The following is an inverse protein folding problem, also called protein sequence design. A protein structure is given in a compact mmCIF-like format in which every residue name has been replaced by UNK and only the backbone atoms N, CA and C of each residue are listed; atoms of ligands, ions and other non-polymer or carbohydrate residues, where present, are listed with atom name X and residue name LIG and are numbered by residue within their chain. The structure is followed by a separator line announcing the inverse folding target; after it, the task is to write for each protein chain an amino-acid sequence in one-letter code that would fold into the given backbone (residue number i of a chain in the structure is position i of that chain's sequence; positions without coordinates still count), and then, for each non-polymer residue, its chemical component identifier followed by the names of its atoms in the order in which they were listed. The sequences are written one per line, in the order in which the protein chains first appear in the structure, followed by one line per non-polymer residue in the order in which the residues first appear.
data_IF_060143862328
#
_entry.id   IF_060143862328
#
_cell.length_a   1.000
_cell.length_b   1.000
_cell.length_c   1.000
_cell.angle_alpha   90.00
_cell.angle_beta   90.00
_cell.angle_gamma   90.00
#
_symmetry.space_group_name_H-M   'P 1'
#
loop_
_entity.id
_entity.type
_entity.pdbx_description
1 polymer ?
#
# COMPACT_ATOMS: atom_id res chain seq x y z
N UNK A 1 29.37 -3.54 -7.18
CA UNK A 1 28.51 -3.52 -5.74
C UNK A 1 27.90 -2.07 -5.44
N UNK A 2 27.43 -1.27 -6.07
CA UNK A 2 26.96 0.00 -6.47
C UNK A 2 25.45 -0.15 -5.55
N UNK A 3 25.74 0.28 -4.39
CA UNK A 3 24.02 0.75 -3.70
C UNK A 3 23.27 1.48 -4.45
N UNK A 4 21.88 1.07 -4.96
CA UNK A 4 20.92 1.79 -5.74
C UNK A 4 20.29 2.41 -4.99
N UNK A 5 20.58 3.83 -4.17
CA UNK A 5 19.98 4.41 -2.96
C UNK A 5 19.17 5.26 -3.59
N UNK A 6 17.46 5.49 -3.17
CA UNK A 6 16.77 6.72 -3.83
C UNK A 6 16.18 7.21 -5.52
N UNK A 7 15.47 6.27 -5.44
CA UNK A 7 14.39 7.24 -6.35
C UNK A 7 13.46 6.12 -7.06
N UNK A 8 13.43 5.29 -7.03
CA UNK A 8 12.17 3.68 -7.05
C UNK A 8 11.19 3.68 -6.97
N UNK A 9 10.79 5.32 -6.27
CA UNK A 9 9.49 5.08 -5.66
C UNK A 9 8.61 5.83 -6.06
N UNK A 10 9.35 6.70 -7.24
CA UNK A 10 8.36 8.01 -7.77
C UNK A 10 7.63 7.13 -8.61
N UNK A 11 7.69 5.74 -9.58
CA UNK A 11 6.73 5.17 -10.10
C UNK A 11 5.59 3.98 -9.91
N UNK A 12 5.49 4.12 -8.40
CA UNK A 12 4.54 3.43 -7.63
C UNK A 12 3.21 4.82 -7.26
N UNK A 13 2.70 4.72 -8.00
CA UNK A 13 1.83 6.24 -7.99
C UNK A 13 1.51 6.78 -6.70
N UNK A 14 1.51 7.85 -6.84
CA UNK A 14 1.74 8.67 -5.40
C UNK A 14 1.18 8.70 -4.31
N UNK A 15 0.05 7.67 -4.57
CA UNK A 15 -0.84 7.35 -3.39
C UNK A 15 -0.35 6.44 -2.59
N UNK A 16 0.52 5.33 -3.44
CA UNK A 16 0.88 4.18 -2.80
C UNK A 16 2.53 4.34 -2.29
N UNK A 17 3.09 5.13 -2.33
CA UNK A 17 4.25 6.08 -1.68
C UNK A 17 3.72 6.61 -0.40
N UNK A 18 2.84 7.58 -0.39
CA UNK A 18 2.02 7.89 1.14
C UNK A 18 2.04 6.63 2.46
N UNK A 19 1.37 5.52 1.71
CA UNK A 19 0.68 4.13 2.49
C UNK A 19 2.39 3.80 2.92
N UNK A 20 3.64 3.61 1.85
CA UNK A 20 4.67 2.71 2.41
C UNK A 20 5.52 3.85 3.83
N UNK A 21 5.50 5.08 2.97
CA UNK A 21 6.33 6.35 4.15
C UNK A 21 5.57 6.35 5.54
N UNK A 22 4.01 6.30 5.36
CA UNK A 22 3.57 5.77 6.91
C UNK A 22 3.35 4.61 7.53
N UNK A 23 3.64 3.49 6.96
CA UNK A 23 4.04 2.28 7.61
C UNK A 23 4.91 2.16 7.81
N UNK A 24 6.20 2.55 7.57
CA UNK A 24 7.39 2.76 7.68
C UNK A 24 7.42 3.30 9.28
N UNK A 25 7.09 4.84 9.14
CA UNK A 25 6.93 5.37 10.06
C UNK A 25 6.39 4.76 11.34
N UNK A 26 5.16 4.35 11.27
CA UNK A 26 4.57 3.45 12.36
C UNK A 26 5.63 2.50 12.60
N UNK A 27 6.62 1.60 12.14
CA UNK A 27 7.56 0.67 12.21
C UNK A 27 8.34 1.33 13.01
N UNK A 28 9.00 2.17 12.85
CA UNK A 28 10.24 3.05 13.33
C UNK A 28 9.00 3.38 14.90
N UNK A 29 8.09 4.03 14.93
CA UNK A 29 7.55 4.79 16.27
C UNK A 29 7.27 3.49 17.29
N UNK A 30 6.88 1.87 17.09
CA UNK A 30 6.63 0.76 17.76
C UNK A 30 7.78 -0.05 17.86
N UNK A 31 8.67 0.32 17.21
CA UNK A 31 10.24 -0.22 17.77
C UNK A 31 10.49 -0.31 19.34
N UNK A 32 11.15 -1.37 19.62
CA UNK A 32 11.61 -1.64 20.86
C UNK A 32 10.38 -1.77 21.94
N UNK A 33 9.05 -1.21 21.16
CA UNK A 33 8.04 -1.81 22.38
C UNK A 33 7.39 -3.00 22.15
N UNK A 34 6.27 -3.39 22.71
CA UNK A 34 5.89 -4.59 23.15
C UNK A 34 5.07 -4.93 21.77
N UNK A 35 4.60 -3.70 20.78
CA UNK A 35 3.77 -3.33 19.31
C UNK A 35 5.00 -4.10 18.18
N UNK A 36 5.77 -4.10 18.68
CA UNK A 36 7.04 -4.21 17.99
C UNK A 36 6.58 -5.80 16.80
N UNK A 37 5.88 -5.92 15.68
CA UNK A 37 5.93 -6.92 15.44
C UNK A 37 6.74 -7.29 13.99
N UNK A 38 7.20 -8.38 13.39
CA UNK A 38 7.64 -8.67 12.09
C UNK A 38 6.56 -8.59 11.23
N UNK A 39 5.29 -8.37 11.54
CA UNK A 39 4.23 -8.21 10.19
C UNK A 39 4.27 -7.16 9.40
N UNK A 40 4.56 -6.17 10.29
CA UNK A 40 4.23 -4.86 9.58
C UNK A 40 6.09 -4.61 8.90
N UNK A 41 6.92 -5.30 9.39
CA UNK A 41 8.09 -4.91 8.35
C UNK A 41 8.03 -6.23 7.11
N UNK A 42 7.42 -6.71 6.96
CA UNK A 42 6.95 -8.04 6.22
C UNK A 42 5.66 -7.53 5.05
N UNK A 43 5.18 -6.56 5.47
CA UNK A 43 3.87 -5.94 5.03
C UNK A 43 4.61 -4.70 4.30
N UNK A 44 5.02 -4.01 4.62
CA UNK A 44 6.06 -2.95 3.56
C UNK A 44 7.13 -3.57 2.95
N UNK A 45 7.71 -4.68 3.10
CA UNK A 45 8.51 -5.02 1.87
C UNK A 45 7.65 -5.89 1.07
N UNK A 46 6.51 -6.33 1.13
CA UNK A 46 5.71 -7.31 0.26
C UNK A 46 5.08 -5.88 -0.54
N UNK A 47 4.92 -4.39 0.01
CA UNK A 47 4.31 -3.13 -0.65
C UNK A 47 5.26 -2.57 -1.63
N UNK A 48 6.81 -2.71 -1.05
CA UNK A 48 7.61 -2.64 -1.75
C UNK A 48 8.21 -3.58 -3.00
N UNK A 49 8.62 -4.75 -2.92
CA UNK A 49 8.80 -5.52 -3.36
C UNK A 49 7.55 -6.50 -4.60
N UNK A 50 6.27 -6.28 -4.35
CA UNK A 50 5.47 -6.77 -5.23
C UNK A 50 4.35 -5.20 -5.69
N UNK A 51 3.63 -5.93 -7.02
CA UNK A 51 2.49 -5.13 -7.47
C UNK A 51 1.33 -5.05 -6.54
N UNK A 52 0.88 -4.38 -6.17
CA UNK A 52 0.02 -4.68 -5.01
C UNK A 52 -1.39 -4.88 -5.70
N UNK A 53 -2.50 -5.52 -5.28
CA UNK A 53 -3.84 -6.17 -6.07
C UNK A 53 -4.41 -4.98 -6.08
N UNK A 54 -5.57 -4.90 -7.09
CA UNK A 54 -6.80 -3.66 -7.61
C UNK A 54 -7.46 -3.76 -6.10
N UNK A 55 -8.15 -4.41 -5.67
CA UNK A 55 -9.19 -4.41 -4.80
C UNK A 55 -7.95 -4.12 -3.62
N UNK A 56 -7.02 -4.19 -2.92
CA UNK A 56 -6.30 -3.77 -1.98
C UNK A 56 -5.91 -2.50 -2.38
N UNK A 57 -5.51 -1.58 -3.41
CA UNK A 57 -5.59 -0.90 -3.47
C UNK A 57 -6.63 0.58 -3.41
N UNK A 58 -7.51 -0.11 -3.99
CA UNK A 58 -8.87 0.34 -3.31
C UNK A 58 -9.41 0.54 -1.77
N UNK A 59 -9.08 -0.24 -1.60
CA UNK A 59 -9.37 -0.81 -0.05
C UNK A 59 -8.14 0.30 0.64
N UNK A 60 -7.28 0.78 0.37
CA UNK A 60 -6.44 1.39 0.76
C UNK A 60 -6.75 3.03 0.70
N UNK A 61 -7.18 3.29 -0.45
CA UNK A 61 -7.58 4.59 -1.09
C UNK A 61 -8.34 4.85 -0.22
N UNK A 62 -9.77 3.98 0.22
CA UNK A 62 -10.87 4.30 0.90
C UNK A 62 -10.33 4.88 2.09
N UNK A 63 -9.18 4.08 2.42
CA UNK A 63 -8.95 4.56 4.55
C UNK A 63 -8.37 5.55 4.22
N UNK A 64 -7.42 5.55 3.42
CA UNK A 64 -6.63 7.18 3.28
C UNK A 64 -7.40 8.24 3.37
N UNK A 65 -8.56 8.44 2.31
CA UNK A 65 -9.74 9.41 2.55
C UNK A 65 -10.31 9.63 3.32
N UNK A 66 -10.48 8.39 4.29
CA UNK A 66 -11.24 8.39 5.54
C UNK A 66 -10.53 9.09 6.50
N UNK A 67 -8.97 9.19 6.53
CA UNK A 67 -8.39 9.92 7.24
C UNK A 67 -7.93 8.87 8.53
N UNK A 68 -7.78 7.11 8.18
CA UNK A 68 -7.18 6.12 8.91
C UNK A 68 -5.69 6.73 9.17
N UNK A 69 -5.84 6.38 10.67
CA UNK A 69 -4.58 6.48 11.32
C UNK A 69 -3.39 5.33 11.12
N UNK A 70 -2.37 5.53 11.46
CA UNK A 70 -1.19 5.27 11.37
C UNK A 70 -1.21 3.46 11.77
N UNK A 71 -1.51 3.13 12.81
CA UNK A 71 -1.99 2.09 13.64
C UNK A 71 -3.07 1.12 12.61
N UNK A 72 -4.29 1.89 12.72
CA UNK A 72 -5.02 1.30 12.20
C UNK A 72 -4.92 0.78 10.39
N UNK A 73 -4.17 2.01 9.73
CA UNK A 73 -3.42 1.48 8.01
C UNK A 73 -2.34 -0.15 8.38
N UNK A 74 -1.90 0.00 9.28
CA UNK A 74 -0.79 -1.06 9.57
C UNK A 74 -1.73 -2.48 9.90
N UNK A 75 -2.37 -2.54 10.62
CA UNK A 75 -3.52 -3.54 11.08
C UNK A 75 -4.10 -3.82 9.90
N UNK A 76 -4.78 -2.81 9.20
CA UNK A 76 -5.17 -3.56 7.64
C UNK A 76 -4.64 -4.14 6.59
N UNK A 77 -3.29 -3.67 6.33
CA UNK A 77 -2.26 -4.09 5.59
C UNK A 77 -1.85 -5.07 6.12
N UNK A 78 -1.57 -5.55 7.69
CA UNK A 78 -1.39 -6.74 8.07
C UNK A 78 -2.40 -8.14 7.70
N UNK A 79 -3.83 -7.58 7.90
CA UNK A 79 -5.23 -8.14 7.46
C UNK A 79 -5.24 -8.51 6.41
N UNK A 80 -4.67 -7.77 5.18
CA UNK A 80 -4.86 -7.98 3.49
C UNK A 80 -3.50 -8.78 2.97
N UNK A 81 -2.43 -8.69 3.87
CA UNK A 81 -1.71 -9.74 3.69
C UNK A 81 -1.82 -11.17 4.25
N UNK A 82 -2.11 -11.11 5.01
CA UNK A 82 -2.89 -12.37 5.71
C UNK A 82 -3.92 -13.66 5.06
N UNK A 83 -4.75 -12.50 4.67
CA UNK A 83 -6.09 -12.98 3.33
C UNK A 83 -5.15 -13.23 1.79
N UNK A 84 -4.29 -13.81 1.72
CA UNK A 84 -3.57 -13.12 0.38
C UNK A 84 -4.05 -11.68 -0.37
N UNK A 85 -4.42 -10.80 -0.23
CA UNK A 85 -5.49 -9.92 -1.28
C UNK A 85 -4.25 -8.58 -1.27
N UNK A 86 -3.09 -8.88 -0.95
CA UNK A 86 -2.33 -7.22 -0.32
C UNK A 86 -1.77 -7.27 -1.62
N UNK A 87 -0.85 -8.35 -2.11
CA UNK A 87 0.24 -8.08 -2.84
C UNK A 87 -0.22 -9.57 -4.24
N UNK A 88 0.15 -9.09 -5.52
CA UNK A 88 0.59 -10.07 -6.49
C UNK A 88 1.34 -10.99 -6.46
N UNK A 89 0.96 -12.18 -5.55
CA UNK A 89 2.33 -13.37 -5.22
C UNK A 89 1.40 -14.41 -6.15
N UNK A 90 2.09 -15.09 -7.34
CA UNK A 90 1.86 -15.36 -8.24
C UNK A 90 1.39 -17.11 -7.55
N UNK A 91 0.40 -17.42 -6.86
CA UNK A 91 0.43 -18.99 -6.93
C UNK A 91 -1.60 -19.09 -7.29
N UNK A 92 -1.49 -18.76 -8.72
CA UNK A 92 -2.83 -19.11 -9.05
C UNK A 92 -3.82 -18.01 -8.86
N UNK A 93 -4.93 -18.17 -9.60
CA UNK A 93 -6.90 -17.57 -9.72
C UNK A 93 -6.68 -16.43 -8.68
N UNK A 94 -6.79 -15.48 -9.64
CA UNK A 94 -7.58 -14.71 -10.16
C UNK A 94 -7.33 -13.44 -10.32
N UNK A 95 -6.79 -13.16 -11.96
CA UNK A 95 -7.27 -12.09 -13.23
C UNK A 95 -9.20 -11.92 -13.19
N UNK A 96 -9.48 -11.26 -12.18
CA UNK A 96 -11.00 -10.88 -12.37
C UNK A 96 -11.15 -9.67 -12.71
N UNK A 97 -10.77 -9.16 -13.66
CA UNK A 97 -11.24 -7.97 -14.33
C UNK A 97 -10.71 -6.64 -14.12
N UNK A 98 -10.43 -5.79 -15.94
CA UNK A 98 -10.37 -4.34 -15.90
C UNK A 98 -11.44 -3.80 -15.28
N UNK A 99 -10.98 -3.26 -13.87
CA UNK A 99 -12.03 -2.03 -13.59
C UNK A 99 -11.21 -0.93 -14.00
N UNK A 100 -12.03 -0.48 -14.92
CA UNK A 100 -12.12 0.71 -16.00
C UNK A 100 -11.86 1.94 -14.62
N UNK A 101 -11.01 2.45 -13.96
CA UNK A 101 -10.66 3.59 -13.27
C UNK A 101 -10.50 4.64 -14.56
N UNK A 102 -11.83 5.13 -14.44
CA UNK A 102 -12.54 6.28 -15.41
C UNK A 102 -13.59 6.88 -14.51
N UNK A 103 -13.03 7.40 -13.41
CA UNK A 103 -13.75 8.59 -12.96
C UNK A 103 -12.79 9.99 -12.62
N UNK A 104 -11.82 10.37 -13.91
CA UNK A 104 -11.52 10.98 -14.60
C UNK A 104 -12.43 12.38 -14.94
N UNK A 105 -13.04 12.62 -13.71
CA UNK A 105 -14.10 13.45 -13.81
C UNK A 105 -13.34 15.10 -13.67
N UNK A 106 -12.48 15.43 -14.57
CA UNK A 106 -11.82 16.65 -14.79
C UNK A 106 -13.49 17.17 -15.82
N UNK A 107 -14.36 18.27 -14.85
CA UNK A 107 -14.65 19.25 -15.52
C UNK A 107 -14.52 20.19 -14.37
N UNK A 108 -13.76 21.36 -14.92
CA UNK A 108 -14.58 22.70 -15.54
C UNK A 108 -13.77 23.36 -16.44
N UNK A 109 -14.20 23.30 -18.19
CA UNK A 109 -13.98 24.26 -18.81
C UNK A 109 -14.12 25.71 -18.45
N UNK A 110 -12.96 26.53 -18.40
CA UNK A 110 -12.79 28.12 -18.16
C UNK A 110 -13.75 28.56 -19.00
N UNK A 111 -14.77 28.80 -18.27
CA UNK A 111 -15.13 30.53 -19.44
C UNK A 111 -15.20 31.94 -18.24
#
# INVERSE_FOLDING_TARGET
MRAGGASETAAIGGQLGRVYERLKRHAEQVRGTLMETPDVARAIDDVYRYPLRSAATDTLNRQLRGGIDDAQLAELVIALRDDDRLSIVDDGEQAREPQIICSLGLYEPRR
#
